data_IF_594638493396
#
_entry.id   IF_594638493396
#
_cell.length_a   1.000
_cell.length_b   1.000
_cell.length_c   1.000
_cell.angle_alpha   90.00
_cell.angle_beta   90.00
_cell.angle_gamma   90.00
#
_symmetry.space_group_name_H-M   'P 1'
#
loop_
_entity.id
_entity.type
_entity.pdbx_description
1 polymer ?
#
# COMPACT_ATOMS: atom_id res chain seq x y z
N UNK A 1 -4.76 9.70 4.16
CA UNK A 1 -4.91 8.33 4.95
C UNK A 1 -3.91 7.81 4.14
N UNK A 2 -2.91 6.41 4.76
CA UNK A 2 -1.67 5.99 4.53
C UNK A 2 -2.71 4.64 4.09
N UNK A 3 -2.32 4.15 3.22
CA UNK A 3 -2.94 2.97 2.58
C UNK A 3 -1.73 2.31 1.86
N UNK A 4 -1.63 0.74 2.40
CA UNK A 4 -0.84 0.02 1.79
C UNK A 4 -0.66 -1.42 0.87
N UNK A 5 -0.66 -1.90 0.64
CA UNK A 5 -0.85 -3.94 -0.04
C UNK A 5 0.72 -4.28 -0.79
N UNK A 6 0.71 -5.83 -0.07
CA UNK A 6 1.62 -6.54 -0.37
C UNK A 6 0.83 -7.81 -0.89
N UNK A 7 1.04 -8.42 -1.90
CA UNK A 7 0.48 -9.80 -2.10
C UNK A 7 1.51 -10.77 -1.38
N UNK A 8 0.71 -11.77 -0.29
CA UNK A 8 1.69 -13.11 0.26
C UNK A 8 1.09 -14.76 -0.26
N UNK A 9 1.27 -15.44 0.03
CA UNK A 9 0.90 -16.66 -0.34
C UNK A 9 1.17 -17.47 0.50
N UNK A 10 0.22 -17.36 1.97
CA UNK A 10 0.01 -17.94 2.96
C UNK A 10 -0.87 -19.41 2.73
N UNK A 11 0.17 -20.66 3.04
CA UNK A 11 -0.11 -21.88 3.31
C UNK A 11 -0.79 -22.53 1.37
N UNK A 12 -0.34 -22.09 0.56
CA UNK A 12 -0.90 -22.05 -0.86
C UNK A 12 -1.98 -21.52 -1.24
N UNK A 13 -2.52 -20.66 -0.39
CA UNK A 13 -3.48 -19.64 -0.40
C UNK A 13 -2.73 -18.21 -0.92
N UNK A 14 -3.33 -17.51 -1.92
CA UNK A 14 -3.48 -16.29 -2.05
C UNK A 14 -3.91 -15.30 -1.25
N UNK A 15 -3.35 -14.27 -0.83
CA UNK A 15 -3.79 -13.18 0.10
C UNK A 15 -2.65 -11.49 -0.13
N UNK A 16 -3.11 -11.38 0.92
CA UNK A 16 -2.18 -9.59 0.92
C UNK A 16 -2.19 -9.52 2.27
N UNK A 17 -0.98 -8.59 2.79
CA UNK A 17 -1.39 -7.67 4.04
C UNK A 17 -1.77 -6.23 3.34
N UNK A 18 -2.62 -5.94 4.25
CA UNK A 18 -3.08 -4.41 4.26
C UNK A 18 -2.39 -3.91 5.33
N UNK A 19 -2.03 -2.86 4.71
CA UNK A 19 -1.35 -1.70 6.09
C UNK A 19 -2.43 -0.43 5.76
N UNK A 20 -3.24 0.43 6.84
CA UNK A 20 -3.81 0.86 7.40
C UNK A 20 -3.88 1.87 8.31
N UNK A 21 -2.91 3.15 8.01
CA UNK A 21 -2.20 4.12 9.06
C UNK A 21 -1.57 3.20 10.01
N UNK A 22 -0.83 2.65 11.42
CA UNK A 22 -0.16 2.63 12.14
C UNK A 22 -0.68 0.68 12.15
N UNK A 23 -1.94 0.50 11.49
CA UNK A 23 -2.29 -1.12 11.53
C UNK A 23 -2.10 -2.14 10.20
N UNK A 24 -2.26 -3.34 10.27
CA UNK A 24 -1.73 -3.59 8.99
C UNK A 24 -3.17 -5.06 9.84
N UNK A 25 -3.30 -6.22 8.24
CA UNK A 25 -4.28 -7.22 8.51
C UNK A 25 -3.62 -8.19 7.80
N UNK A 26 -4.38 -9.24 7.24
CA UNK A 26 -4.00 -10.57 6.52
C UNK A 26 -5.16 -10.81 5.80
N UNK A 27 -5.19 -10.76 4.39
CA UNK A 27 -6.63 -11.44 4.08
C UNK A 27 -6.39 -12.37 2.62
N UNK A 28 -7.07 -13.88 3.34
CA UNK A 28 -7.11 -14.44 1.53
C UNK A 28 -7.99 -13.69 0.47
N UNK A 29 -7.77 -13.54 -0.23
CA UNK A 29 -8.62 -13.76 -1.38
C UNK A 29 -8.40 -13.84 -2.82
N UNK A 30 -9.42 -14.00 -3.98
CA UNK A 30 -9.38 -14.67 -5.21
C UNK A 30 -9.68 -13.48 -6.09
N UNK A 31 -9.01 -12.95 -7.03
CA UNK A 31 -8.98 -12.05 -7.97
C UNK A 31 -10.66 -12.40 -8.78
N UNK A 32 -11.43 -11.79 -8.75
CA UNK A 32 -12.99 -11.97 -9.21
C UNK A 32 -13.81 -12.40 -8.13
N UNK A 33 -13.53 -13.20 -6.76
CA UNK A 33 -14.34 -13.96 -5.60
C UNK A 33 -14.88 -12.93 -4.86
N UNK A 34 -15.57 -13.12 -4.65
CA UNK A 34 -16.44 -12.91 -3.06
C UNK A 34 -16.21 -13.31 -1.86
N UNK A 35 -15.30 -14.31 -1.89
CA UNK A 35 -15.20 -15.20 -0.57
C UNK A 35 -13.77 -15.21 0.11
N UNK A 36 -13.78 -13.67 0.08
CA UNK A 36 -12.77 -13.28 0.72
C UNK A 36 -12.41 -13.74 2.22
N UNK A 37 -11.29 -13.92 2.64
CA UNK A 37 -11.44 -13.96 4.45
C UNK A 37 -10.10 -13.27 4.95
N UNK A 38 -10.08 -13.11 6.39
CA UNK A 38 -9.73 -12.29 7.57
C UNK A 38 -8.65 -13.48 7.96
N UNK A 39 -7.35 -13.54 7.60
CA UNK A 39 -6.25 -14.81 8.59
C UNK A 39 -5.53 -13.84 9.34
N UNK A 40 -5.14 -12.51 10.03
CA UNK A 40 -4.84 -12.10 10.86
C UNK A 40 -6.08 -10.64 10.83
N UNK A 41 -6.62 -10.50 12.01
CA UNK A 41 -7.53 -9.16 12.33
C UNK A 41 -6.24 -8.03 12.82
N UNK A 42 -7.02 -6.33 12.24
CA UNK A 42 -6.13 -5.57 12.31
C UNK A 42 -4.97 -5.60 13.97
N UNK A 43 -4.04 -5.49 13.81
CA UNK A 43 -2.93 -5.30 14.86
C UNK A 43 -1.65 -4.03 14.51
N UNK A 44 -1.40 -3.75 15.66
CA UNK A 44 -0.53 -2.33 14.97
C UNK A 44 0.92 -3.33 14.74
N UNK A 45 1.25 -2.46 13.45
CA UNK A 45 2.42 -3.53 12.60
C UNK A 45 4.13 -3.60 12.91
N UNK A 46 3.70 -2.11 13.74
CA UNK A 46 5.16 -2.34 14.56
C UNK A 46 5.53 -3.61 15.71
N UNK A 47 4.75 -4.02 15.76
CA UNK A 47 4.57 -5.52 16.76
C UNK A 47 5.16 -6.71 16.10
N UNK A 48 5.18 -6.79 14.84
CA UNK A 48 5.26 -7.99 14.02
C UNK A 48 5.96 -7.53 12.74
N UNK A 49 6.13 -6.08 12.02
CA UNK A 49 7.13 -5.33 11.49
C UNK A 49 8.23 -4.42 12.40
N UNK A 50 8.89 -4.88 13.38
CA UNK A 50 9.74 -4.00 14.28
C UNK A 50 10.86 -3.43 13.37
N UNK A 51 11.25 -3.90 12.39
CA UNK A 51 12.55 -3.10 11.77
C UNK A 51 12.26 -1.91 10.72
N UNK A 52 10.72 -1.93 10.58
CA UNK A 52 10.01 -1.15 9.63
C UNK A 52 10.09 0.39 10.99
N UNK A 53 9.53 -0.11 12.07
CA UNK A 53 9.42 0.83 12.97
C UNK A 53 11.09 1.36 13.54
N UNK A 54 11.74 0.79 13.90
CA UNK A 54 13.00 1.26 14.35
C UNK A 54 13.74 1.70 12.79
N UNK A 55 13.11 1.79 11.46
CA UNK A 55 13.83 2.72 10.87
C UNK A 55 12.87 4.07 10.74
N UNK A 56 12.08 4.07 11.89
CA UNK A 56 11.52 5.61 12.00
C UNK A 56 10.01 5.27 10.56
N UNK A 57 9.38 4.64 10.09
CA UNK A 57 8.34 3.91 9.50
C UNK A 57 7.21 4.32 10.73
N UNK A 58 6.05 4.87 10.79
CA UNK A 58 5.01 5.21 11.37
C UNK A 58 3.43 4.89 10.70
N UNK A 59 3.58 4.72 9.37
CA UNK A 59 2.97 4.16 8.33
C UNK A 59 3.46 3.95 7.52
N UNK A 60 2.54 2.92 6.52
CA UNK A 60 3.26 2.04 5.57
C UNK A 60 1.78 3.27 4.17
N UNK A 61 3.10 3.64 3.16
CA UNK A 61 1.79 4.70 2.22
C UNK A 61 1.93 3.96 0.95
N UNK A 62 2.71 2.89 0.69
CA UNK A 62 3.04 2.25 -0.56
C UNK A 62 3.90 1.30 -0.73
N UNK A 63 3.46 -0.32 -0.96
CA UNK A 63 4.61 -1.22 -1.32
C UNK A 63 4.76 -1.76 -2.54
N UNK A 64 5.74 -2.17 -2.91
CA UNK A 64 6.09 -2.34 -4.28
C UNK A 64 7.43 -3.42 -4.41
N UNK A 65 7.05 -4.67 -5.00
CA UNK A 65 8.43 -6.00 -5.42
C UNK A 65 9.94 -5.04 -6.17
N UNK A 66 10.67 -5.37 -5.65
CA UNK A 66 12.23 -4.87 -6.34
C UNK A 66 12.06 -5.91 -7.64
N UNK A 67 12.27 -4.98 -8.43
CA UNK A 67 12.55 -5.63 -10.08
C UNK A 67 14.05 -6.70 -9.65
N UNK A 68 13.67 -8.06 -10.36
CA UNK A 68 14.70 -9.08 -10.14
C UNK A 68 15.40 -9.19 -8.73
N UNK A 69 14.74 -9.42 -7.73
CA UNK A 69 15.28 -9.56 -6.81
C UNK A 69 13.75 -10.52 -5.77
N UNK A 70 13.88 -11.72 -5.73
CA UNK A 70 12.59 -12.40 -5.17
C UNK A 70 12.40 -11.95 -3.72
N UNK A 71 11.78 -11.68 -3.12
CA UNK A 71 11.05 -11.59 -1.72
C UNK A 71 11.57 -10.36 -0.85
N UNK A 72 12.03 -9.40 -2.26
CA UNK A 72 12.77 -8.28 -1.67
C UNK A 72 11.33 -6.93 -2.22
N UNK A 73 11.01 -6.31 -1.23
CA UNK A 73 9.93 -4.44 -1.20
C UNK A 73 10.29 -3.97 -0.76
N UNK A 74 9.93 -2.97 -1.76
CA UNK A 74 10.12 -2.02 -0.77
C UNK A 74 8.83 -1.43 -0.45
N UNK A 75 9.07 -0.79 0.74
CA UNK A 75 8.19 -0.13 1.75
C UNK A 75 8.27 1.64 1.82
N UNK A 76 7.47 2.16 1.83
CA UNK A 76 6.98 3.62 1.59
C UNK A 76 6.71 4.31 2.45
N UNK A 77 7.44 5.41 3.20
CA UNK A 77 6.57 6.18 4.11
C UNK A 77 6.94 7.71 4.17
N UNK A 78 6.11 8.40 3.80
CA UNK A 78 6.58 9.80 4.23
C UNK A 78 7.36 10.58 3.12
N UNK A 79 7.60 9.82 1.13
CA UNK A 79 8.53 10.49 1.07
C UNK A 79 9.62 9.38 0.85
N UNK A 80 10.28 8.95 1.46
CA UNK A 80 10.88 7.84 2.25
C UNK A 80 10.88 6.10 1.65
N UNK A 81 11.91 5.33 1.62
CA UNK A 81 11.48 3.87 1.65
C UNK A 81 12.69 3.05 2.43
N UNK A 82 12.57 1.94 2.53
CA UNK A 82 13.00 1.00 2.93
C UNK A 82 12.80 -0.32 2.21
N UNK A 83 14.40 -0.64 1.77
CA UNK A 83 14.26 -2.15 1.19
C UNK A 83 14.08 -3.56 1.98
N UNK A 84 13.02 -4.07 1.98
CA UNK A 84 12.68 -5.20 2.76
C UNK A 84 12.77 -6.81 2.11
N UNK A 85 13.46 -7.44 2.81
CA UNK A 85 13.91 -8.95 2.76
C UNK A 85 12.58 -9.89 3.51
N UNK A 86 11.96 -10.08 2.45
CA UNK A 86 10.59 -10.64 3.28
C UNK A 86 9.84 -11.75 2.42
N UNK A 87 9.17 -12.95 4.05
CA UNK A 87 8.62 -14.20 2.84
C UNK A 87 7.71 -14.02 3.10
N UNK A 88 6.86 -13.82 1.76
CA UNK A 88 5.51 -13.66 1.69
C UNK A 88 4.63 -14.88 2.11
N UNK A 89 5.69 -16.25 2.18
CA UNK A 89 5.06 -17.26 2.63
C UNK A 89 4.31 -17.89 4.11
N UNK A 90 4.89 -16.87 5.35
CA UNK A 90 5.23 -17.02 6.55
C UNK A 90 4.06 -16.01 7.04
N UNK A 91 2.84 -16.22 7.78
CA UNK A 91 2.65 -15.31 8.96
C UNK A 91 3.33 -14.93 9.77
N UNK A 92 3.31 -13.40 9.43
CA UNK A 92 4.40 -13.32 10.75
C UNK A 92 6.09 -13.33 10.54
N UNK A 93 6.48 -13.39 9.31
CA UNK A 93 7.70 -13.97 9.40
C UNK A 93 8.59 -12.72 9.59
N UNK A 94 9.79 -13.56 9.74
CA UNK A 94 10.91 -12.09 9.88
C UNK A 94 11.37 -11.34 8.91
N UNK A 95 10.80 -10.04 8.37
CA UNK A 95 11.16 -9.31 7.87
C UNK A 95 12.90 -8.40 8.22
N UNK A 96 13.76 -8.56 7.18
CA UNK A 96 15.21 -7.55 7.38
C UNK A 96 15.01 -6.73 6.62
N UNK A 97 15.84 -5.12 7.39
CA UNK A 97 16.20 -4.42 6.43
C UNK A 97 17.27 -4.85 5.70
N UNK A 98 17.40 -4.49 4.17
CA UNK A 98 18.73 -4.62 3.37
C UNK A 98 19.01 -2.91 3.20
N UNK A 99 18.22 -2.20 3.09
CA UNK A 99 18.60 -1.15 2.60
C UNK A 99 17.58 0.15 3.28
N UNK A 100 18.26 1.68 3.47
CA UNK A 100 17.48 3.06 3.47
C UNK A 100 17.69 3.06 5.05
N UNK A 101 16.79 4.15 5.65
CA UNK A 101 15.76 4.72 5.39
C UNK A 101 16.52 5.98 3.95
N UNK A 102 16.19 5.44 2.31
CA UNK A 102 16.46 5.92 1.36
C UNK A 102 15.50 7.22 1.25
N UNK A 103 15.67 8.36 0.36
CA UNK A 103 14.76 9.11 -0.23
C UNK A 103 14.78 9.13 -1.66
N UNK A 104 13.39 9.10 -2.30
CA UNK A 104 13.35 9.20 -3.81
C UNK A 104 13.46 10.50 -4.34
N UNK A 105 14.64 10.64 -5.48
CA UNK A 105 14.58 11.80 -5.77
C UNK A 105 14.24 12.51 -6.88
N UNK A 106 12.96 13.07 -6.67
CA UNK A 106 11.77 13.53 -7.64
C UNK A 106 11.85 15.05 -8.41
N UNK A 107 12.04 15.11 -8.91
CA UNK A 107 11.45 16.17 -10.19
C UNK A 107 10.27 17.13 -10.21
N UNK A 108 10.34 18.86 -9.97
CA UNK A 108 8.85 19.22 -9.98
C UNK A 108 7.69 18.50 -9.60
N UNK A 109 7.96 17.86 -8.49
CA UNK A 109 6.92 17.00 -8.09
C UNK A 109 5.86 17.84 -6.83
N UNK A 110 4.85 18.39 -7.37
CA UNK A 110 4.36 19.40 -6.47
C UNK A 110 3.28 18.92 -5.35
N UNK A 111 2.76 17.76 -5.20
CA UNK A 111 2.21 17.34 -4.04
C UNK A 111 3.19 16.39 -3.07
N UNK A 112 4.28 17.37 -3.22
CA UNK A 112 5.56 16.51 -2.25
C UNK A 112 5.33 17.87 -0.94
N UNK A 113 4.71 19.04 -1.57
CA UNK A 113 4.31 19.94 -0.06
C UNK A 113 2.90 19.24 0.58
N UNK A 114 3.12 18.29 1.04
CA UNK A 114 2.32 17.04 1.73
C UNK A 114 2.48 15.90 1.85
N UNK A 115 3.46 15.24 0.84
CA UNK A 115 4.58 14.45 1.20
C UNK A 115 4.58 13.07 1.47
N UNK A 116 3.15 12.64 0.75
CA UNK A 116 3.13 10.74 0.45
C UNK A 116 2.63 10.12 -0.73
N UNK A 117 3.29 8.61 -0.84
CA UNK A 117 3.43 8.38 -2.74
C UNK A 117 2.04 7.54 -1.83
N UNK A 118 0.79 7.64 -2.56
CA UNK A 118 -0.35 6.84 -2.43
C UNK A 118 -0.43 5.24 -3.15
N UNK A 119 0.18 5.00 -3.97
CA UNK A 119 0.75 4.20 -4.65
C UNK A 119 1.95 3.89 -5.53
N UNK A 120 2.25 2.69 -5.77
CA UNK A 120 3.55 2.32 -6.52
C UNK A 120 2.78 1.02 -7.60
N UNK A 121 3.58 1.28 -9.19
CA UNK A 121 3.35 0.05 -9.73
C UNK A 121 4.32 -0.05 -10.49
N UNK A 122 4.93 -1.51 -10.85
CA UNK A 122 6.26 -2.11 -11.77
C UNK A 122 5.29 -1.71 -12.71
N UNK A 123 6.23 -0.97 -14.03
CA UNK A 123 5.31 -1.42 -15.54
C UNK A 123 5.83 -2.91 -15.65
N UNK A 124 4.99 -3.69 -16.30
CA UNK A 124 5.15 -5.11 -17.26
C UNK A 124 6.52 -4.94 -18.27
N UNK A 125 7.15 -5.90 -17.86
CA UNK A 125 8.54 -5.76 -19.02
C UNK A 125 9.73 -6.22 -18.30
N UNK A 126 10.64 -5.91 -18.97
CA UNK A 126 11.99 -6.23 -18.60
C UNK A 126 12.81 -5.09 -18.05
N UNK A 127 12.15 -3.57 -17.99
CA UNK A 127 12.62 -2.74 -17.70
C UNK A 127 12.38 -2.28 -16.08
N UNK A 128 12.92 -2.42 -15.45
CA UNK A 128 13.09 -1.83 -13.71
C UNK A 128 12.58 -0.74 -13.18
N UNK A 129 10.80 -0.22 -14.30
CA UNK A 129 10.43 1.04 -14.12
C UNK A 129 9.13 0.69 -13.05
N UNK A 130 8.87 1.72 -12.73
CA UNK A 130 7.54 2.06 -12.25
C UNK A 130 7.03 3.54 -11.98
N UNK A 131 5.68 3.39 -11.92
CA UNK A 131 5.19 4.35 -11.02
C UNK A 131 4.64 4.99 -10.32
N UNK A 132 5.36 5.59 -9.65
CA UNK A 132 4.74 6.74 -8.10
C UNK A 132 3.73 7.37 -8.53
N UNK A 133 2.89 7.14 -7.66
CA UNK A 133 1.68 8.31 -7.21
C UNK A 133 1.43 8.95 -6.26
N UNK A 134 0.75 10.04 -6.62
CA UNK A 134 0.96 10.93 -4.55
C UNK A 134 -0.01 12.00 -5.48
N UNK A 135 -1.00 12.15 -4.32
CA UNK A 135 -1.74 13.46 -4.98
C UNK A 135 -2.99 13.15 -5.91
N UNK A 136 -2.84 14.03 -7.00
CA UNK A 136 -3.19 14.34 -8.55
C UNK A 136 -2.23 14.01 -9.36
N UNK A 137 -1.16 13.62 -9.24
CA UNK A 137 0.33 13.34 -9.55
C UNK A 137 1.11 12.11 -9.31
N UNK A 138 2.15 11.86 -10.96
CA UNK A 138 2.65 10.28 -11.01
C UNK A 138 3.95 10.80 -11.13
N UNK A 139 4.78 10.00 -11.01
CA UNK A 139 5.96 10.05 -11.75
C UNK A 139 6.78 8.66 -11.93
N UNK A 140 7.55 8.64 -12.75
CA UNK A 140 7.77 7.44 -13.91
C UNK A 140 9.37 7.54 -13.11
N UNK A 141 9.86 6.35 -12.18
CA UNK A 141 10.94 6.20 -11.65
C UNK A 141 12.05 4.79 -12.55
N UNK A 142 12.87 4.97 -12.71
CA UNK A 142 13.93 4.29 -12.78
C UNK A 142 14.39 3.60 -11.70
N UNK A 143 14.57 2.25 -11.35
CA UNK A 143 14.72 1.45 -10.01
C UNK A 143 16.29 0.92 -10.32
N UNK A 144 17.23 1.24 -9.76
CA UNK A 144 18.63 0.78 -10.38
C UNK A 144 18.75 -0.50 -9.58
N UNK A 145 20.26 -1.07 -10.07
CA UNK A 145 20.12 -2.49 -9.34
C UNK A 145 20.83 -2.42 -8.36
N UNK A 146 21.36 -1.17 -7.62
CA UNK A 146 21.66 -1.03 -6.25
C UNK A 146 20.34 -0.49 -5.27
N UNK A 147 19.69 -0.29 -5.74
CA UNK A 147 17.85 -0.22 -5.02
C UNK A 147 17.60 1.43 -4.93
N UNK A 148 18.51 2.23 -5.59
CA UNK A 148 18.25 3.38 -5.73
C UNK A 148 16.88 3.71 -6.84
N UNK A 149 16.81 5.05 -6.51
CA UNK A 149 15.35 5.25 -7.23
C UNK A 149 15.80 6.59 -7.83
N UNK A 150 15.36 6.54 -9.44
CA UNK A 150 15.82 7.71 -10.08
C UNK A 150 14.73 8.25 -11.02
N UNK A 151 13.68 9.60 -10.63
CA UNK A 151 12.90 10.21 -11.77
C UNK A 151 13.71 9.99 -13.34
N UNK A 152 12.49 9.60 -14.36
CA UNK A 152 12.85 9.76 -15.57
C UNK A 152 12.55 10.68 -16.33
N UNK A 153 12.24 12.02 -15.40
CA UNK A 153 11.43 13.19 -16.21
C UNK A 153 10.87 13.92 -15.46
N UNK A 154 9.97 14.69 -15.21
CA UNK A 154 8.88 15.57 -14.55
C UNK A 154 7.44 14.82 -14.17
N UNK A 155 7.36 15.30 -12.53
CA UNK A 155 6.12 14.57 -12.16
C UNK A 155 4.95 14.98 -13.84
N UNK A 156 3.61 14.18 -13.77
CA UNK A 156 2.27 14.80 -14.53
C UNK A 156 1.26 14.34 -13.83
N UNK A 157 0.47 14.91 -13.90
CA UNK A 157 -0.80 14.99 -13.71
C UNK A 157 -1.59 13.50 -14.31
N UNK A 158 -1.88 13.00 -13.17
CA UNK A 158 -2.26 11.57 -13.67
C UNK A 158 -3.45 11.44 -14.44
N UNK A 159 -4.53 12.69 -14.56
CA UNK A 159 -5.54 12.61 -15.54
C UNK A 159 -5.14 13.01 -16.62
N UNK A 160 -3.80 13.54 -17.26
CA UNK A 160 -3.89 13.72 -18.46
C UNK A 160 -3.01 12.49 -18.69
N UNK A 161 -1.87 11.74 -17.85
CA UNK A 161 -1.26 10.88 -18.53
C UNK A 161 -1.67 9.36 -18.92
N UNK A 162 -2.95 8.94 -17.49
CA UNK A 162 -3.88 8.18 -17.40
C UNK A 162 -5.06 8.60 -17.36
N UNK A 163 -5.72 9.12 -19.06
CA UNK A 163 -7.27 10.21 -18.87
C UNK A 163 -8.44 9.23 -19.34
N UNK A 164 -8.07 7.82 -18.73
CA UNK A 164 -9.24 6.75 -19.12
C UNK A 164 -9.74 6.66 -17.42
N UNK A 165 -8.97 6.89 -16.30
CA UNK A 165 -9.40 7.13 -15.01
C UNK A 165 -10.64 7.60 -14.52
N UNK A 166 -11.51 7.01 -13.85
CA UNK A 166 -12.38 7.81 -13.14
C UNK A 166 -11.97 8.54 -11.94
N UNK A 167 -11.44 8.66 -11.66
CA UNK A 167 -10.84 9.84 -10.77
C UNK A 167 -9.39 10.27 -10.65
N UNK A 168 -8.76 11.54 -9.94
CA UNK A 168 -7.87 12.18 -10.18
C UNK A 168 -6.57 11.79 -9.20
N UNK A 169 -7.07 11.54 -8.19
CA UNK A 169 -6.11 10.45 -7.18
C UNK A 169 -6.27 9.24 -6.54
N UNK A 170 -5.06 8.60 -6.49
CA UNK A 170 -5.36 7.15 -6.37
C UNK A 170 -4.99 7.08 -4.35
N UNK A 171 -5.81 6.07 -3.70
CA UNK A 171 -5.41 5.78 -2.38
C UNK A 171 -4.43 4.97 -2.31
N UNK A 172 -4.70 3.53 -2.87
CA UNK A 172 -4.35 2.40 -3.18
C UNK A 172 -3.84 1.81 -4.52
N UNK A 173 -3.09 1.26 -4.62
CA UNK A 173 -3.00 0.38 -5.67
C UNK A 173 -2.44 -1.36 -5.26
N UNK A 174 -3.18 -2.30 -5.93
CA UNK A 174 -2.91 -3.49 -5.55
C UNK A 174 -2.70 -4.46 -7.39
N UNK A 175 -1.10 -4.66 -7.48
CA UNK A 175 -0.87 -5.77 -8.20
C UNK A 175 -1.58 -6.81 -8.24
N UNK A 176 -1.97 -7.63 -9.62
CA UNK A 176 -3.08 -8.92 -9.21
C UNK A 176 -1.87 -10.11 -8.90
N UNK A 177 -2.09 -11.17 -8.24
CA UNK A 177 -1.39 -11.92 -7.69
C UNK A 177 -1.40 -12.99 -8.56
N UNK A 178 -1.85 -13.08 -9.87
CA UNK A 178 -2.24 -13.83 -11.00
C UNK A 178 -1.92 -13.37 -12.21
N UNK A 179 -1.99 -12.35 -12.46
CA UNK A 179 -1.68 -11.21 -13.38
C UNK A 179 -0.70 -10.24 -13.51
N UNK A 180 0.62 -10.04 -13.89
CA UNK A 180 1.21 -8.99 -13.91
C UNK A 180 0.89 -7.72 -14.76
N UNK A 181 0.03 -8.00 -15.66
CA UNK A 181 -0.45 -6.60 -16.21
C UNK A 181 -1.52 -6.45 -15.88
N UNK A 182 -2.08 -6.47 -14.24
CA UNK A 182 -3.35 -6.04 -14.05
C UNK A 182 -3.56 -5.54 -12.61
N UNK A 183 -3.82 -4.51 -12.38
CA UNK A 183 -4.09 -4.52 -10.62
C UNK A 183 -5.50 -3.07 -10.10
N UNK A 184 -5.62 -3.77 -9.17
CA UNK A 184 -6.83 -2.67 -8.54
C UNK A 184 -6.98 -1.77 -8.31
N UNK A 185 -7.19 -0.93 -8.31
CA UNK A 185 -6.53 0.90 -8.01
C UNK A 185 -7.79 1.12 -7.22
N UNK A 186 -7.70 1.54 -6.03
CA UNK A 186 -8.53 2.29 -5.49
C UNK A 186 -8.80 3.86 -5.30
N UNK A 187 -9.60 4.37 -5.26
CA UNK A 187 -10.03 5.88 -4.67
C UNK A 187 -11.06 5.91 -4.41
N UNK A 188 -11.32 7.13 -3.27
CA UNK A 188 -12.68 7.50 -2.53
C UNK A 188 -13.85 6.57 -2.45
N UNK A 189 -13.26 5.16 -1.60
CA UNK A 189 -14.07 4.65 -1.58
C UNK A 189 -14.58 3.18 -2.58
N UNK A 190 -13.75 3.51 -3.79
CA UNK A 190 -14.20 2.76 -5.21
C UNK A 190 -13.05 2.20 -5.47
N UNK A 191 -13.30 1.45 -5.81
CA UNK A 191 -12.35 0.54 -6.93
C UNK A 191 -12.34 0.06 -8.68
N UNK A 192 -11.63 0.19 -9.31
CA UNK A 192 -11.43 -0.74 -10.76
C UNK A 192 -10.63 -2.20 -10.94
N UNK A 193 -10.45 -2.17 -12.01
CA UNK A 193 -9.43 -3.17 -12.48
C UNK A 193 -8.89 -2.33 -13.76
N UNK A 194 -7.44 -2.37 -13.73
CA UNK A 194 -6.73 -1.32 -14.15
C UNK A 194 -5.78 -2.84 -15.09
N UNK A 195 -5.60 -2.71 -16.70
CA UNK A 195 -4.98 -4.01 -17.49
C UNK A 195 -4.32 -2.52 -17.80
N UNK A 196 -2.14 -2.92 -17.46
CA UNK A 196 -1.68 -2.35 -18.08
C UNK A 196 -0.68 -2.96 -18.86
N UNK A 197 -1.04 -2.51 -20.05
CA UNK A 197 -0.05 -2.85 -21.52
C UNK A 197 1.35 -2.51 -21.31
N UNK A 198 1.47 -1.41 -21.24
CA UNK A 198 3.09 -0.76 -21.20
C UNK A 198 2.66 0.21 -20.11
N UNK A 199 3.70 1.42 -20.19
CA UNK A 199 3.71 2.58 -19.28
C UNK A 199 2.96 3.80 -19.76
N UNK A 200 2.69 3.65 -21.34
CA UNK A 200 2.02 4.72 -22.12
C UNK A 200 0.57 4.30 -22.29
N UNK A 201 0.24 2.83 -22.35
CA UNK A 201 -1.37 2.53 -22.59
C UNK A 201 -2.10 1.40 -21.23
N UNK A 202 -2.63 2.27 -20.66
CA UNK A 202 -3.29 1.48 -19.38
C UNK A 202 -5.41 1.06 -19.68
N UNK A 203 -5.61 0.29 -19.20
CA UNK A 203 -7.36 0.73 -19.57
C UNK A 203 -7.84 -0.28 -18.51
N UNK A 204 -8.90 0.92 -17.75
CA UNK A 204 -10.19 0.22 -17.14
C UNK A 204 -10.67 -0.89 -17.82
N UNK A 205 -10.91 -1.89 -17.48
CA UNK A 205 -11.21 -3.74 -17.47
C UNK A 205 -12.74 -4.04 -16.69
N UNK A 206 -12.99 -3.39 -16.00
CA UNK A 206 -13.94 -3.50 -14.90
C UNK A 206 -13.86 -2.54 -14.13
N UNK A 207 -15.52 -2.18 -13.05
CA UNK A 207 -15.35 -0.71 -12.19
C UNK A 207 -15.99 0.11 -12.83
N UNK A 208 -16.21 1.66 -12.11
CA UNK A 208 -15.80 1.41 -10.92
C UNK A 208 -17.34 0.80 -9.94
N UNK A 209 -16.51 0.09 -8.85
CA UNK A 209 -17.34 -1.00 -8.29
C UNK A 209 -17.21 -0.12 -6.67
N UNK A 210 -18.14 -0.25 -6.18
CA UNK A 210 -17.72 -0.03 -4.20
C UNK A 210 -17.15 -0.89 -3.41
N UNK A 211 -16.08 -0.48 -3.10
CA UNK A 211 -15.77 -1.44 -2.04
C UNK A 211 -16.78 -1.68 -0.34
N UNK A 212 -16.44 -3.01 -0.53
CA UNK A 212 -17.04 -3.69 0.93
C UNK A 212 -18.66 -3.65 0.71
N UNK A 213 -19.16 -3.33 -0.69
CA UNK A 213 -20.55 -3.34 -0.67
C UNK A 213 -20.96 -5.20 -1.59
N UNK A 214 -20.05 -5.41 -2.57
CA UNK A 214 -20.32 -6.62 -3.32
C UNK A 214 -18.83 -7.32 -3.20
N UNK A 215 -17.91 -6.84 -3.41
CA UNK A 215 -16.46 -7.10 -3.01
C UNK A 215 -16.22 -6.22 -2.14
N UNK A 216 -14.20 -7.01 -1.52
CA UNK A 216 -13.90 -6.37 -0.81
C UNK A 216 -14.70 -6.50 1.04
N UNK A 217 -15.64 -7.29 0.77
CA UNK A 217 -16.22 -6.39 2.21
C UNK A 217 -15.08 -7.22 3.46
N UNK A 218 -14.67 -7.60 3.63
CA UNK A 218 -13.72 -8.25 4.48
C UNK A 218 -13.06 -6.76 4.87
N UNK A 219 -12.44 -5.81 3.83
CA UNK A 219 -11.89 -4.72 3.92
C UNK A 219 -12.66 -3.58 4.89
N UNK A 220 -14.16 -3.57 4.32
CA UNK A 220 -15.03 -2.91 5.36
C UNK A 220 -15.61 -3.02 6.98
N UNK A 221 -15.07 -4.83 7.07
CA UNK A 221 -15.19 -5.75 8.16
C UNK A 221 -14.37 -5.38 9.25
N UNK A 222 -13.06 -5.26 8.61
CA UNK A 222 -12.07 -4.73 9.49
C UNK A 222 -11.50 -3.02 9.71
N UNK A 223 -12.37 -2.78 9.05
CA UNK A 223 -12.48 -0.98 9.26
C UNK A 223 -11.60 0.04 8.47
N UNK A 224 -10.84 -0.74 7.48
CA UNK A 224 -9.93 -0.23 6.26
C UNK A 224 -10.87 0.77 5.46
N UNK A 225 -11.98 0.03 5.30
CA UNK A 225 -12.72 1.56 4.28
C UNK A 225 -14.29 1.26 4.93
N UNK A 226 -14.47 2.55 4.88
CA UNK A 226 -16.11 3.01 5.43
C UNK A 226 -16.25 4.35 6.12
N UNK A 227 -17.60 4.76 5.95
CA UNK A 227 -17.10 6.49 7.03
C UNK A 227 -16.79 6.04 8.28
N UNK A 228 -16.08 6.99 8.74
CA UNK A 228 -15.27 7.70 9.87
C UNK A 228 -15.38 6.28 11.22
N UNK A 229 -13.95 6.04 11.71
CA UNK A 229 -14.19 5.11 12.91
C UNK A 229 -14.75 5.28 13.71
N UNK A 230 -15.05 3.66 14.16
CA UNK A 230 -15.58 3.43 15.39
C UNK A 230 -14.42 3.80 16.64
N UNK A 231 -15.29 4.11 17.94
CA UNK A 231 -14.52 4.83 18.75
C UNK A 231 -13.25 3.64 19.30
N UNK A 232 -11.94 4.43 19.59
CA UNK A 232 -11.35 3.62 20.48
C UNK A 232 -11.72 2.80 21.53
N UNK A 233 -11.14 1.59 21.28
CA UNK A 233 -11.41 0.50 22.54
C UNK A 233 -10.34 0.80 23.72
N UNK A 234 -10.82 1.64 24.59
CA UNK A 234 -9.99 1.69 25.76
C UNK A 234 -8.23 1.99 25.80
N UNK A 235 -8.02 3.26 26.17
CA UNK A 235 -7.33 3.64 27.16
C UNK A 235 -6.89 2.74 28.06
N UNK A 236 -5.86 2.49 29.12
CA UNK A 236 -5.93 1.61 30.73
C UNK A 236 -6.41 2.63 31.14
N UNK A 237 -7.26 1.89 31.76
CA UNK A 237 -7.81 2.51 33.37
C UNK A 237 -6.69 2.78 34.43
N UNK A 238 -6.41 4.37 34.21
CA UNK A 238 -5.46 4.88 35.75
C UNK A 238 -6.92 4.71 36.71
N UNK A 239 -6.62 4.41 37.71
CA UNK A 239 -7.30 4.25 38.96
C UNK A 239 -6.42 4.93 39.86
N UNK A 240 -6.48 6.33 40.02
CA UNK A 240 -6.43 7.14 41.03
C UNK A 240 -7.78 7.40 42.04
N UNK A 241 -7.87 6.39 42.80
CA UNK A 241 -8.83 6.87 43.51
C UNK A 241 -8.39 8.20 44.62
N UNK A 242 -9.48 9.22 44.34
CA UNK A 242 -9.47 10.22 45.01
C UNK A 242 -8.98 10.25 46.42
N UNK A 243 -8.30 11.73 46.68
CA UNK A 243 -8.20 12.61 48.00
C UNK A 243 -10.00 12.55 48.47
N UNK A 244 -10.14 11.85 49.83
CA UNK A 244 -10.77 12.58 50.67
C UNK A 244 -10.42 13.42 51.74
N UNK A 245 -10.79 14.63 51.31
CA UNK A 245 -10.11 15.59 52.82
C UNK A 245 -11.63 15.90 53.80
N UNK A 246 -11.41 15.91 55.05
CA UNK A 246 -12.31 16.28 55.89
C UNK A 246 -13.74 16.24 56.28
N UNK A 247 -13.28 15.63 57.59
CA UNK A 247 -14.26 15.80 58.99
C UNK A 247 -13.41 15.47 59.93
#
# INVERSE_FOLDING_TARGET
MSRAIVNININDETGSYFFFENQYCAISWQPGAINDKVILHPDHFANDWPALAQNGFKTIDAIFPRPHYDNQWFFFSQGKYLIVQFDGSKLQGSSEVIMGPCEVQFTNWIALTGGTINGAIAIPGDDPQAWLFGGNQMQLVNVLSDGTMQATGEAVYTAEKWNNLPWQTIDMIVPSPTNPNMAYVFSEGKYIHLDIQNRDDVRVSFGPEVVGEKYWKTLKDVGFYGQLRPPILNEPRTDSKRDSGVD
#
